data_IF_983398115361
#
_entry.id   IF_983398115361
#
_cell.length_a   1.000
_cell.length_b   1.000
_cell.length_c   1.000
_cell.angle_alpha   90.00
_cell.angle_beta   90.00
_cell.angle_gamma   90.00
#
_symmetry.space_group_name_H-M   'P 1'
#
loop_
_entity.id
_entity.type
_entity.pdbx_description
1 polymer ?
#
# COMPACT_ATOMS: atom_id res chain seq x y z
N UNK A 1 -6.41 29.49 -2.61
CA UNK A 1 -5.43 28.55 -2.39
C UNK A 1 -5.19 27.81 -3.45
N UNK A 2 -4.32 27.36 -4.30
CA UNK A 2 -3.99 26.79 -5.26
C UNK A 2 -4.33 25.05 -4.99
N UNK A 3 -4.92 24.45 -5.96
CA UNK A 3 -5.41 22.97 -5.69
C UNK A 3 -3.54 22.17 -5.58
N UNK A 4 -2.61 23.08 -5.53
CA UNK A 4 -1.22 22.31 -5.96
C UNK A 4 -0.90 22.60 -4.43
N UNK A 5 -1.30 23.84 -3.65
CA UNK A 5 -0.82 23.65 -2.23
C UNK A 5 -1.57 22.76 -1.34
N UNK A 6 -2.66 22.18 -2.04
CA UNK A 6 -3.13 21.39 -0.97
C UNK A 6 -2.85 20.04 -1.34
N UNK A 7 -2.58 19.75 -2.65
CA UNK A 7 -1.65 18.19 -3.01
C UNK A 7 -0.15 17.88 -2.23
N UNK A 8 0.63 19.39 -1.92
CA UNK A 8 1.79 19.16 -1.19
C UNK A 8 1.30 18.84 0.31
N UNK A 9 0.39 19.76 0.83
CA UNK A 9 0.51 19.25 1.96
C UNK A 9 -0.23 17.80 2.29
N UNK A 10 -1.31 16.94 0.91
CA UNK A 10 -1.80 15.67 1.47
C UNK A 10 -0.46 14.80 1.50
N UNK A 11 0.39 15.32 0.81
CA UNK A 11 1.55 14.63 0.06
C UNK A 11 2.41 14.90 1.91
N UNK A 12 2.46 15.46 2.27
CA UNK A 12 3.68 15.66 3.49
C UNK A 12 2.80 15.04 4.68
N UNK A 13 1.91 15.00 4.66
CA UNK A 13 1.11 14.27 5.65
C UNK A 13 0.98 12.71 5.48
N UNK A 14 0.81 12.32 4.33
CA UNK A 14 1.22 11.06 4.24
C UNK A 14 3.12 10.55 4.49
N UNK A 15 3.50 11.60 4.00
CA UNK A 15 5.09 11.11 3.99
C UNK A 15 5.45 10.79 6.07
N UNK A 16 4.79 11.91 6.45
CA UNK A 16 4.97 11.92 8.11
C UNK A 16 4.38 10.94 8.66
N UNK A 17 2.99 10.49 8.29
CA UNK A 17 2.41 8.83 8.56
C UNK A 17 3.01 7.88 8.55
N UNK A 18 3.78 7.93 7.28
CA UNK A 18 4.27 6.81 6.68
C UNK A 18 5.86 6.53 7.82
N UNK A 19 6.71 7.87 7.59
CA UNK A 19 7.47 7.74 9.14
C UNK A 19 7.54 7.59 10.85
N UNK A 20 6.25 7.64 10.92
CA UNK A 20 6.36 7.62 12.03
C UNK A 20 5.08 5.92 11.94
N UNK A 21 4.83 5.36 10.93
CA UNK A 21 4.28 4.06 11.27
C UNK A 21 5.68 3.17 10.99
N UNK A 22 6.75 3.77 10.32
CA UNK A 22 8.27 3.05 10.54
C UNK A 22 8.66 3.20 11.89
N UNK A 23 8.52 4.27 12.09
CA UNK A 23 9.28 4.66 13.57
C UNK A 23 8.78 3.33 15.24
N UNK A 24 7.46 3.53 14.74
CA UNK A 24 6.99 3.06 15.78
C UNK A 24 7.12 1.43 15.92
N UNK A 25 7.31 0.58 14.48
CA UNK A 25 7.18 -0.26 14.29
C UNK A 25 8.90 -0.87 14.02
N UNK A 26 10.03 -0.30 14.10
CA UNK A 26 11.28 -0.55 13.67
C UNK A 26 11.62 -1.35 14.82
N UNK A 27 11.14 -1.58 16.06
CA UNK A 27 11.69 -2.17 17.17
C UNK A 27 11.03 -3.59 17.86
N UNK A 28 10.22 -4.17 16.26
CA UNK A 28 8.62 -4.76 16.67
C UNK A 28 9.08 -5.86 16.64
N UNK A 29 10.23 -6.35 16.64
CA UNK A 29 10.64 -7.95 16.49
C UNK A 29 11.04 -8.18 17.53
N UNK A 30 11.49 -7.49 18.49
CA UNK A 30 11.82 -7.70 20.44
C UNK A 30 10.88 -7.69 21.24
N UNK A 31 9.54 -7.56 20.99
CA UNK A 31 7.98 -7.31 21.74
C UNK A 31 6.92 -7.94 20.79
N UNK A 32 6.73 -9.30 20.93
CA UNK A 32 6.02 -9.67 20.67
C UNK A 32 4.51 -9.46 20.05
N UNK A 33 4.01 -8.75 21.22
CA UNK A 33 2.44 -8.22 21.07
C UNK A 33 2.53 -7.05 20.09
N UNK A 34 3.78 -6.27 19.66
CA UNK A 34 3.73 -5.11 18.90
C UNK A 34 4.21 -5.77 17.77
N UNK A 35 4.88 -7.06 17.56
CA UNK A 35 4.72 -7.49 16.36
C UNK A 35 3.42 -8.13 15.80
N UNK A 36 2.42 -8.91 16.43
CA UNK A 36 1.48 -9.13 16.80
C UNK A 36 0.09 -7.77 16.03
N UNK A 37 0.51 -6.73 16.78
CA UNK A 37 -0.40 -5.90 16.49
C UNK A 37 -0.04 -5.51 14.67
N UNK A 38 1.80 -5.12 14.47
CA UNK A 38 2.01 -5.31 13.47
C UNK A 38 1.19 -5.90 11.89
N UNK A 39 1.31 -7.40 12.82
CA UNK A 39 1.04 -8.03 11.87
C UNK A 39 -0.89 -8.01 11.11
N UNK A 40 -1.22 -7.95 12.07
CA UNK A 40 -2.73 -7.34 12.18
C UNK A 40 -3.37 -5.78 10.98
N UNK A 41 -2.04 -4.97 11.46
CA UNK A 41 -2.07 -3.74 10.34
C UNK A 41 -1.93 -4.17 9.06
N UNK A 42 -0.47 -4.68 8.90
CA UNK A 42 -0.37 -5.12 7.26
C UNK A 42 -1.29 -5.63 6.91
N UNK A 43 -1.63 -6.58 7.20
CA UNK A 43 -2.58 -7.68 6.60
C UNK A 43 -4.49 -6.73 5.92
N UNK A 44 -4.33 -5.91 7.21
CA UNK A 44 -5.93 -5.28 6.79
C UNK A 44 -5.07 -4.25 5.50
N UNK A 45 -4.11 -4.09 5.45
CA UNK A 45 -3.59 -2.63 4.45
C UNK A 45 -3.48 -3.39 2.85
N UNK A 46 -2.86 -4.91 3.07
CA UNK A 46 -3.13 -5.61 1.46
C UNK A 46 -4.54 -5.97 1.58
N UNK A 47 -5.37 -6.24 2.15
CA UNK A 47 -6.62 -6.60 2.01
C UNK A 47 -7.55 -5.13 1.28
N UNK A 48 -7.11 -3.78 1.80
CA UNK A 48 -7.17 -2.41 1.42
C UNK A 48 -6.58 -2.79 -0.46
N UNK A 49 -5.78 -2.85 -0.12
CA UNK A 49 -5.12 -2.60 -1.59
C UNK A 49 -5.32 -3.64 -2.76
N UNK A 50 -5.75 -4.64 -2.42
CA UNK A 50 -6.51 -5.87 -3.18
C UNK A 50 -8.09 -5.09 -3.58
N UNK A 51 -8.88 -4.66 -2.66
CA UNK A 51 -10.06 -4.00 -3.13
C UNK A 51 -9.51 -2.99 -3.65
N UNK A 52 -8.82 -1.81 -3.57
CA UNK A 52 -8.40 -0.41 -4.70
C UNK A 52 -8.31 -1.00 -6.01
N UNK A 53 -7.06 -2.31 -5.38
CA UNK A 53 -6.85 -3.54 -7.57
C UNK A 53 -8.12 -2.93 -8.17
N UNK A 54 -8.93 -4.03 -7.32
CA UNK A 54 -10.16 -3.87 -8.51
C UNK A 54 -11.01 -3.34 -8.66
N UNK A 55 -11.18 -1.98 -7.55
CA UNK A 55 -11.85 -0.61 -8.45
C UNK A 55 -11.10 0.19 -9.40
N UNK A 56 -9.71 0.02 -9.63
CA UNK A 56 -8.93 0.44 -10.12
C UNK A 56 -9.22 -0.37 -11.07
N UNK A 57 -9.19 -1.27 -11.75
CA UNK A 57 -9.67 -2.24 -12.82
C UNK A 57 -10.99 -2.25 -13.46
N UNK A 58 -11.97 -1.69 -12.30
CA UNK A 58 -12.97 -1.20 -12.80
C UNK A 58 -13.39 -0.10 -14.32
N UNK A 59 -12.56 1.20 -13.14
CA UNK A 59 -12.32 2.22 -13.65
C UNK A 59 -11.70 2.45 -14.73
N UNK A 60 -10.71 1.51 -14.96
CA UNK A 60 -9.50 1.60 -16.37
C UNK A 60 -10.45 0.87 -17.54
N UNK A 61 -11.27 -0.28 -16.99
CA UNK A 61 -11.67 -0.95 -18.07
C UNK A 61 -12.82 0.16 -18.57
N UNK A 62 -13.79 1.14 -17.91
CA UNK A 62 -14.80 2.13 -18.38
C UNK A 62 -13.27 2.98 -19.27
N UNK A 63 -12.52 3.39 -19.13
CA UNK A 63 -11.58 3.98 -19.24
C UNK A 63 -11.10 3.22 -20.90
N UNK A 64 -10.81 2.13 -20.89
CA UNK A 64 -10.55 0.96 -21.98
C UNK A 64 -11.48 1.25 -23.09
N UNK A 65 -12.84 1.44 -22.83
CA UNK A 65 -13.75 1.41 -23.69
C UNK A 65 -14.48 2.62 -24.20
N UNK A 66 -13.84 3.78 -23.33
CA UNK A 66 -13.87 5.28 -23.99
C UNK A 66 -12.52 5.39 -25.23
N UNK A 67 -11.85 4.41 -25.43
CA UNK A 67 -11.02 4.51 -26.35
C UNK A 67 -9.47 4.84 -25.51
N UNK A 68 -9.62 5.26 -24.16
CA UNK A 68 -8.48 6.06 -23.36
C UNK A 68 -7.70 5.07 -23.04
N UNK A 69 -6.88 4.37 -23.97
CA UNK A 69 -6.28 3.25 -23.16
C UNK A 69 -5.06 3.52 -22.47
N UNK A 70 -4.36 4.55 -22.48
CA UNK A 70 -3.09 4.99 -21.76
C UNK A 70 -3.68 5.54 -20.17
N UNK A 71 -4.99 5.85 -20.33
CA UNK A 71 -5.17 6.19 -19.00
C UNK A 71 -5.90 4.88 -17.89
N UNK A 72 -6.24 3.80 -18.60
CA UNK A 72 -6.85 2.04 -18.29
C UNK A 72 -5.40 1.51 -18.25
N UNK A 73 -4.57 1.74 -18.46
CA UNK A 73 -3.11 1.35 -18.84
C UNK A 73 -2.56 1.35 -17.73
N UNK A 74 -2.34 3.03 -17.20
CA UNK A 74 -1.87 3.51 -16.04
C UNK A 74 -2.09 2.71 -14.60
N UNK A 75 -3.95 3.04 -14.39
CA UNK A 75 -4.61 2.65 -13.61
C UNK A 75 -4.45 1.20 -13.45
N UNK A 76 -4.17 0.04 -14.78
CA UNK A 76 -4.17 -0.84 -14.37
C UNK A 76 -2.59 -1.74 -14.11
N UNK A 77 -1.87 -0.64 -14.23
CA UNK A 77 -0.55 -1.06 -13.74
C UNK A 77 -0.13 -0.90 -12.25
N UNK A 78 -0.57 0.61 -11.76
CA UNK A 78 -0.80 0.81 -10.69
C UNK A 78 -1.45 0.26 -9.64
N UNK A 79 -2.75 -0.46 -9.94
CA UNK A 79 -3.22 -1.45 -8.84
C UNK A 79 -2.40 -2.39 -8.84
N UNK A 80 -1.59 -3.17 -9.70
CA UNK A 80 -0.82 -4.12 -10.22
C UNK A 80 0.21 -4.43 -9.15
N UNK A 81 0.86 -3.04 -9.21
CA UNK A 81 2.19 -2.74 -8.25
C UNK A 81 2.20 -2.41 -6.56
N UNK A 82 0.86 -1.93 -6.84
CA UNK A 82 0.43 -1.45 -5.17
C UNK A 82 0.22 -2.83 -4.57
N UNK A 83 -0.60 -3.84 -5.18
CA UNK A 83 -1.13 -4.96 -4.16
C UNK A 83 0.18 -6.00 -4.14
N UNK A 84 1.27 -5.99 -5.24
CA UNK A 84 2.49 -6.46 -5.26
C UNK A 84 3.57 -6.04 -3.71
N UNK A 85 3.76 -4.93 -4.35
CA UNK A 85 4.43 -4.22 -3.39
C UNK A 85 3.62 -4.17 -1.86
N UNK A 86 2.61 -4.18 -1.51
CA UNK A 86 2.00 -4.96 -0.21
C UNK A 86 2.00 -6.32 0.12
N UNK A 87 1.71 -6.77 -0.70
CA UNK A 87 1.76 -8.55 -1.03
C UNK A 87 3.48 -9.23 -0.22
N UNK A 88 4.44 -8.37 -0.64
CA UNK A 88 5.58 -8.79 -0.94
C UNK A 88 6.54 -8.37 1.00
N UNK A 89 5.93 -6.82 1.08
CA UNK A 89 6.31 -6.88 2.59
C UNK A 89 5.27 -7.31 3.52
N UNK A 90 4.34 -8.51 3.06
CA UNK A 90 4.06 -9.06 4.16
C UNK A 90 4.72 -10.75 4.05
N UNK A 91 4.99 -11.15 2.52
CA UNK A 91 6.13 -12.05 2.26
C UNK A 91 7.19 -12.36 2.96
N UNK A 92 8.08 -11.05 3.19
CA UNK A 92 9.18 -11.04 3.73
C UNK A 92 8.99 -10.78 5.31
N UNK A 93 7.85 -9.58 5.66
CA UNK A 93 7.66 -10.23 7.01
C UNK A 93 7.21 -11.23 7.96
N UNK A 94 6.63 -12.39 7.16
CA UNK A 94 5.73 -13.55 7.83
C UNK A 94 6.53 -14.51 6.70
N UNK A 95 6.93 -14.44 6.04
CA UNK A 95 7.11 -16.03 5.16
C UNK A 95 8.48 -16.70 5.18
N UNK A 96 9.32 -15.43 5.49
CA UNK A 96 11.05 -15.94 6.04
C UNK A 96 10.90 -16.70 6.87
N UNK A 97 11.04 -17.83 6.76
CA UNK A 97 11.75 -19.08 8.33
C UNK A 97 12.93 -18.50 8.96
N UNK A 98 13.49 -17.83 7.99
CA UNK A 98 15.08 -17.93 8.41
C UNK A 98 14.96 -16.45 10.08
N UNK A 99 13.71 -16.12 10.58
CA UNK A 99 13.52 -15.29 10.86
C UNK A 99 13.68 -16.00 12.58
N UNK A 100 14.07 -17.45 12.84
CA UNK A 100 14.33 -18.33 13.93
C UNK A 100 15.47 -18.67 13.98
N UNK A 101 16.58 -17.84 14.29
CA UNK A 101 17.52 -17.84 15.14
C UNK A 101 17.60 -17.10 16.01
#
# INVERSE_FOLDING_TARGET
MDKFFYNIIYVLIALALLALFEKIFRNRKDNPTLNKIYKIIVGIFWIIAAIVTVLLYWVGYGYFKQGNSSIAIKLFVFGILMTLSVGYKIYTTFGNKNERN
#
